data_IF_568406940403
#
_entry.id   IF_568406940403
#
_cell.length_a   1.000
_cell.length_b   1.000
_cell.length_c   1.000
_cell.angle_alpha   90.00
_cell.angle_beta   90.00
_cell.angle_gamma   90.00
#
_symmetry.space_group_name_H-M   'P 1'
#
loop_
_entity.id
_entity.type
_entity.pdbx_description
1 polymer ?
#
# COMPACT_ATOMS: atom_id res chain seq x y z
N UNK A 1 1.46 22.71 0.93
CA UNK A 1 2.50 21.76 0.33
C UNK A 1 1.82 20.85 -0.11
N UNK A 2 1.95 19.40 0.00
CA UNK A 2 1.14 18.12 -0.92
C UNK A 2 1.80 16.63 -0.07
N UNK A 3 0.85 15.59 -0.20
CA UNK A 3 1.04 14.51 0.68
C UNK A 3 0.95 13.64 -1.02
N UNK A 4 1.88 12.23 -0.44
CA UNK A 4 1.95 11.05 -1.37
C UNK A 4 1.77 10.00 -0.66
N UNK A 5 1.81 8.91 -1.33
CA UNK A 5 1.53 7.16 -1.07
C UNK A 5 2.20 6.66 -2.16
N UNK A 6 3.22 6.07 -1.78
CA UNK A 6 3.92 5.35 -2.73
C UNK A 6 3.53 3.84 -1.97
N UNK A 7 3.68 3.19 -2.78
CA UNK A 7 3.08 1.67 -2.98
C UNK A 7 3.57 1.13 -4.40
N UNK A 8 2.76 -0.80 -4.40
CA UNK A 8 2.94 -1.46 -5.17
C UNK A 8 1.46 -1.94 -4.94
N UNK A 9 0.91 -2.52 -6.33
CA UNK A 9 0.03 -3.42 -6.71
C UNK A 9 0.18 -4.96 -6.28
N UNK A 10 1.77 -5.47 -6.34
CA UNK A 10 2.26 -6.61 -6.22
C UNK A 10 3.71 -6.73 -6.15
N UNK A 11 4.26 -8.02 -5.33
CA UNK A 11 5.55 -8.54 -5.35
C UNK A 11 5.79 -9.04 -6.66
N UNK A 12 7.06 -8.94 -7.30
CA UNK A 12 8.06 -9.23 -8.16
C UNK A 12 9.38 -9.31 -8.39
N UNK A 13 9.92 -8.41 -7.79
CA UNK A 13 11.58 -7.66 -8.81
C UNK A 13 12.18 -8.23 -6.93
N UNK A 14 11.35 -8.15 -5.75
CA UNK A 14 12.17 -9.19 -4.24
C UNK A 14 12.50 -10.70 -5.11
N UNK A 15 12.09 -11.56 -5.70
CA UNK A 15 12.41 -12.68 -5.66
C UNK A 15 12.33 -13.10 -7.30
N UNK A 16 13.77 -13.18 -7.77
CA UNK A 16 14.12 -13.29 -9.02
C UNK A 16 15.25 -14.41 -9.92
N UNK A 17 15.51 -14.65 -8.31
CA UNK A 17 15.72 -16.80 -8.47
C UNK A 17 14.77 -17.48 -7.81
N UNK A 18 14.63 -18.62 -8.19
CA UNK A 18 13.59 -19.67 -7.51
C UNK A 18 14.22 -20.43 -6.70
N UNK A 19 13.83 -20.00 -5.20
CA UNK A 19 14.06 -20.23 -4.34
C UNK A 19 14.50 -22.41 -4.34
N UNK A 20 13.65 -23.19 -4.92
CA UNK A 20 13.37 -24.53 -4.80
C UNK A 20 14.16 -25.02 -6.28
N UNK A 21 14.31 -24.02 -7.17
CA UNK A 21 14.98 -24.79 -8.38
C UNK A 21 16.25 -24.27 -8.71
N UNK A 22 16.53 -23.09 -8.07
CA UNK A 22 17.45 -21.99 -8.59
C UNK A 22 17.52 -21.42 -9.77
N UNK A 23 16.82 -21.68 -10.85
CA UNK A 23 16.17 -20.70 -11.42
C UNK A 23 15.63 -19.54 -11.66
N UNK A 24 15.79 -19.06 -13.19
CA UNK A 24 14.70 -17.59 -13.20
C UNK A 24 13.42 -17.71 -12.57
N UNK A 25 12.85 -16.78 -11.92
CA UNK A 25 11.89 -16.61 -11.70
C UNK A 25 11.32 -15.15 -11.65
N UNK A 26 9.72 -15.96 -12.48
CA UNK A 26 9.58 -14.59 -13.56
C UNK A 26 7.76 -14.18 -13.13
N UNK A 27 7.26 -14.80 -12.13
CA UNK A 27 5.85 -14.46 -11.68
C UNK A 27 6.50 -13.53 -10.76
N UNK A 28 4.74 -13.17 -10.36
CA UNK A 28 4.48 -12.01 -9.42
C UNK A 28 4.71 -12.96 -8.25
N UNK A 29 4.89 -12.36 -6.75
CA UNK A 29 4.76 -12.78 -5.69
C UNK A 29 3.37 -12.80 -4.54
N UNK A 30 3.63 -13.59 -3.72
CA UNK A 30 1.93 -13.29 -2.39
C UNK A 30 3.02 -12.34 -1.34
N UNK A 31 4.76 -11.88 -1.34
CA UNK A 31 4.82 -10.85 -0.71
C UNK A 31 4.10 -9.87 -0.38
N UNK A 32 3.99 -8.97 0.63
CA UNK A 32 3.49 -7.87 1.06
C UNK A 32 4.24 -6.21 0.51
N UNK A 33 3.74 -5.82 -0.05
CA UNK A 33 3.99 -4.26 -0.46
C UNK A 33 4.36 -3.35 0.39
N UNK A 34 5.52 -2.26 0.32
CA UNK A 34 5.51 -1.68 1.54
C UNK A 34 4.09 -0.38 1.01
N UNK A 35 3.88 0.28 2.12
CA UNK A 35 3.14 1.62 2.23
C UNK A 35 3.78 2.69 2.60
N UNK A 36 3.91 3.73 1.76
CA UNK A 36 4.97 4.56 2.43
C UNK A 36 3.84 6.51 2.13
N UNK A 37 3.96 6.82 3.55
CA UNK A 37 3.34 8.62 3.25
C UNK A 37 4.45 9.25 3.60
N UNK A 38 4.15 9.98 2.66
CA UNK A 38 5.09 11.38 2.77
C UNK A 38 4.62 12.66 2.66
N UNK A 39 5.10 13.73 3.58
CA UNK A 39 4.44 15.12 3.20
C UNK A 39 2.77 14.69 3.93
N UNK A 40 2.43 13.99 4.98
CA UNK A 40 1.51 14.17 5.07
C UNK A 40 0.94 14.54 6.60
N UNK A 41 -0.09 14.93 7.49
CA UNK A 41 -0.07 15.57 8.87
C UNK A 41 0.94 15.34 9.72
N UNK A 42 0.94 16.36 10.66
CA UNK A 42 2.42 15.60 11.35
C UNK A 42 1.93 15.35 12.57
N UNK A 43 2.86 13.98 12.84
CA UNK A 43 3.13 13.08 13.35
C UNK A 43 2.25 11.56 12.74
N UNK A 44 1.51 12.33 11.64
CA UNK A 44 0.66 10.79 10.94
C UNK A 44 1.37 9.53 11.12
N UNK A 45 0.89 8.33 11.36
CA UNK A 45 1.48 7.38 11.49
C UNK A 45 0.20 6.31 10.34
N UNK A 46 0.80 4.84 10.00
CA UNK A 46 0.39 4.04 9.00
C UNK A 46 -0.21 2.90 10.00
N UNK A 47 -1.60 2.28 10.64
CA UNK A 47 -1.60 1.56 11.25
C UNK A 47 -0.89 0.07 10.55
N UNK A 48 -0.48 -0.88 11.21
CA UNK A 48 0.01 -2.16 10.58
C UNK A 48 -1.01 -3.14 10.21
N UNK A 49 -0.84 -3.88 9.53
CA UNK A 49 -1.79 -4.31 7.96
C UNK A 49 -2.48 -3.58 6.95
N UNK A 50 -3.38 -4.25 6.82
CA UNK A 50 -4.15 -3.76 5.63
C UNK A 50 -4.20 -4.15 4.26
N UNK A 51 -4.96 -3.98 3.46
CA UNK A 51 -4.72 -4.32 1.82
C UNK A 51 -5.22 -3.09 0.72
N UNK A 52 -4.99 -3.45 -0.56
CA UNK A 52 -5.06 -2.73 -1.73
C UNK A 52 -5.94 -1.58 -0.99
N UNK A 53 -7.30 -2.07 -1.32
CA UNK A 53 -8.94 -1.76 -0.91
C UNK A 53 -8.52 -0.06 -0.10
N UNK A 54 -7.99 -0.30 0.83
CA UNK A 54 -6.92 0.66 2.48
C UNK A 54 -6.32 1.81 1.20
N UNK A 55 -6.32 2.07 0.24
CA UNK A 55 -5.24 2.80 -0.31
C UNK A 55 -6.52 4.07 -0.93
N UNK A 56 -7.59 3.97 -1.17
CA UNK A 56 -8.51 4.74 -2.12
C UNK A 56 -9.16 5.41 -0.79
N UNK A 57 -9.45 4.78 0.42
CA UNK A 57 -10.27 5.59 1.46
C UNK A 57 -8.97 6.29 2.40
N UNK A 58 -7.69 5.80 2.68
CA UNK A 58 -6.73 6.91 2.88
C UNK A 58 -6.56 7.84 1.90
N UNK A 59 -6.43 8.08 1.02
CA UNK A 59 -6.21 9.58 -0.03
C UNK A 59 -7.37 10.15 0.26
N UNK A 60 -8.66 9.73 0.36
CA UNK A 60 -9.90 10.41 0.79
C UNK A 60 -9.50 11.42 2.07
N UNK A 61 -8.90 10.37 2.92
CA UNK A 61 -8.74 10.80 4.17
C UNK A 61 -7.91 12.17 4.30
N UNK A 62 -7.37 12.09 3.42
CA UNK A 62 -5.27 13.14 3.32
C UNK A 62 -6.35 14.39 2.97
N UNK A 63 -6.99 14.35 1.52
CA UNK A 63 -7.89 15.19 1.09
C UNK A 63 -8.84 15.89 1.68
N UNK A 64 -9.29 15.05 2.94
CA UNK A 64 -10.46 15.52 3.68
C UNK A 64 -11.41 15.43 3.27
N UNK A 65 -12.00 14.63 2.31
CA UNK A 65 -13.18 14.02 1.48
C UNK A 65 -13.84 13.09 2.38
N UNK A 66 -15.07 12.54 2.52
CA UNK A 66 -15.73 11.85 2.98
C UNK A 66 -15.76 10.44 1.88
N UNK A 67 -15.46 9.23 2.88
CA UNK A 67 -15.50 8.36 2.03
C UNK A 67 -17.32 7.87 1.77
N UNK A 68 -17.11 7.08 0.56
CA UNK A 68 -18.62 6.61 0.03
C UNK A 68 -18.79 5.34 0.37
N UNK A 69 -19.96 5.07 0.63
CA UNK A 69 -20.91 3.67 1.31
C UNK A 69 -20.29 2.40 0.66
N UNK A 70 -20.04 3.07 -0.59
CA UNK A 70 -19.51 1.37 -1.52
C UNK A 70 -17.79 0.90 -1.17
N UNK A 71 -17.01 2.03 -0.50
CA UNK A 71 -16.12 1.76 -0.08
C UNK A 71 -15.79 0.92 0.77
N UNK A 72 -15.30 -0.29 1.10
CA UNK A 72 -15.22 -0.74 2.13
C UNK A 72 -14.11 -1.43 2.76
N UNK A 73 -13.06 -0.73 2.18
CA UNK A 73 -11.75 -0.25 2.71
C UNK A 73 -11.79 0.50 3.46
N UNK A 74 -10.62 0.56 4.41
CA UNK A 74 -10.67 1.14 5.79
C UNK A 74 -9.15 2.47 5.65
N UNK A 75 -9.49 3.04 5.94
CA UNK A 75 -8.07 4.16 6.10
C UNK A 75 -6.80 3.37 6.96
N UNK A 76 -6.07 3.85 6.44
CA UNK A 76 -4.67 3.39 7.10
C UNK A 76 -3.97 4.40 7.91
N UNK A 77 -4.75 5.86 8.08
CA UNK A 77 -3.96 6.63 9.18
C UNK A 77 -4.89 6.40 10.60
N UNK A 78 -3.78 6.04 11.49
CA UNK A 78 -3.38 5.22 12.55
C UNK A 78 -3.98 6.73 13.99
#
# INVERSE_FOLDING_TARGET
GGAMIVTADHGNCEVMVDPATGGPHTAHTLNPVPVILVGGPAGARLRDGGRLADLAPTVLALMGLPQPGEMTGENLLA
#
